data_IF_858135931294
#
_entry.id   IF_858135931294
#
_cell.length_a   1.000
_cell.length_b   1.000
_cell.length_c   1.000
_cell.angle_alpha   90.00
_cell.angle_beta   90.00
_cell.angle_gamma   90.00
#
_symmetry.space_group_name_H-M   'P 1'
#
loop_
_entity.id
_entity.type
_entity.pdbx_description
1 polymer ?
#
# COMPACT_ATOMS: atom_id res chain seq x y z
N UNK A 1 -7.65 -18.58 -9.44
CA UNK A 1 -6.84 -17.30 -10.19
C UNK A 1 -6.55 -16.15 -9.09
N UNK A 2 -7.23 -14.93 -8.94
CA UNK A 2 -7.18 -14.07 -7.84
C UNK A 2 -7.94 -14.17 -6.38
N UNK A 3 -8.61 -15.12 -6.29
CA UNK A 3 -9.13 -15.75 -5.10
C UNK A 3 -8.51 -16.89 -4.62
N UNK A 4 -7.79 -17.56 -5.32
CA UNK A 4 -6.55 -18.43 -5.12
C UNK A 4 -5.26 -17.86 -4.27
N UNK A 5 -5.15 -16.74 -5.09
CA UNK A 5 -3.80 -15.72 -4.96
C UNK A 5 -4.07 -14.98 -3.36
N UNK A 6 -5.41 -14.60 -3.46
CA UNK A 6 -5.38 -13.81 -2.12
C UNK A 6 -5.14 -14.60 -0.73
N UNK A 7 -5.94 -16.17 -0.90
CA UNK A 7 -5.83 -16.95 -0.04
C UNK A 7 -4.63 -17.53 0.28
N UNK A 8 -3.52 -17.82 -0.93
CA UNK A 8 -2.15 -17.60 -1.03
C UNK A 8 -1.77 -16.91 -0.17
N UNK A 9 -2.06 -15.35 -0.13
CA UNK A 9 -1.13 -14.46 0.06
C UNK A 9 -1.38 -14.13 1.74
N UNK A 10 -2.22 -14.77 2.09
CA UNK A 10 -3.03 -15.12 3.32
C UNK A 10 -3.59 -13.71 3.99
N UNK A 11 -4.65 -12.90 3.09
CA UNK A 11 -5.65 -11.66 2.84
C UNK A 11 -6.31 -11.84 3.72
N UNK A 12 -7.13 -12.79 3.93
CA UNK A 12 -8.18 -13.18 4.73
C UNK A 12 -7.59 -12.78 6.22
N UNK A 13 -6.39 -13.82 6.60
CA UNK A 13 -6.34 -13.53 8.01
C UNK A 13 -5.10 -12.75 8.24
N UNK A 14 -4.87 -11.71 7.56
CA UNK A 14 -3.89 -10.26 8.00
C UNK A 14 -4.93 -9.94 9.00
N UNK A 15 -3.75 -8.95 9.24
CA UNK A 15 -4.24 -8.11 10.19
C UNK A 15 -4.46 -6.42 9.08
N UNK A 16 -5.27 -5.26 9.46
CA UNK A 16 -5.26 -4.26 8.26
C UNK A 16 -4.05 -3.45 8.60
N UNK A 17 -3.56 -3.00 10.07
CA UNK A 17 -2.11 -2.49 10.71
C UNK A 17 -1.81 -3.43 11.75
N UNK A 18 -0.17 -3.22 11.75
CA UNK A 18 0.14 -3.62 13.09
C UNK A 18 0.24 -3.28 14.13
N UNK A 19 -0.36 -2.28 14.30
CA UNK A 19 -0.51 -1.21 15.81
C UNK A 19 -1.59 0.08 16.07
N UNK A 20 -2.34 0.16 15.15
CA UNK A 20 -3.60 0.70 15.18
C UNK A 20 -4.82 0.15 14.60
N UNK A 21 -5.52 0.20 14.39
CA UNK A 21 -7.01 -0.07 13.73
C UNK A 21 -6.76 -1.42 13.29
N UNK A 22 -7.63 -2.11 13.61
CA UNK A 22 -8.10 -3.65 12.80
C UNK A 22 -6.51 -4.63 12.87
N UNK A 23 -5.90 -4.30 14.32
CA UNK A 23 -4.60 -5.27 14.63
C UNK A 23 -5.02 -6.52 15.12
N UNK A 24 -5.66 -7.45 13.85
CA UNK A 24 -6.27 -8.91 14.35
C UNK A 24 -5.97 -9.43 13.12
N UNK A 25 -6.39 -10.72 13.56
CA UNK A 25 -6.70 -11.72 12.65
C UNK A 25 -8.01 -11.49 11.72
N UNK A 26 -8.21 -11.46 10.35
CA UNK A 26 -8.95 -11.18 9.39
C UNK A 26 -9.51 -9.50 9.47
N UNK A 27 -8.16 -8.59 9.91
CA UNK A 27 -8.75 -7.10 9.92
C UNK A 27 -8.53 -6.66 8.87
N UNK A 28 -7.74 -7.14 8.09
CA UNK A 28 -7.54 -6.50 6.56
C UNK A 28 -8.73 -6.84 5.68
N UNK A 29 -9.85 -8.10 5.65
CA UNK A 29 -10.43 -8.13 4.43
C UNK A 29 -12.03 -7.59 5.59
N UNK A 30 -12.16 -7.22 6.82
CA UNK A 30 -12.70 -6.00 7.47
C UNK A 30 -12.64 -4.96 7.31
N UNK A 31 -11.35 -4.50 7.26
CA UNK A 31 -11.27 -3.00 6.82
C UNK A 31 -11.36 -2.54 5.28
N UNK A 32 -11.15 -3.69 4.23
CA UNK A 32 -11.66 -3.43 2.91
C UNK A 32 -12.59 -3.46 2.46
N UNK A 33 -13.37 -4.85 3.29
CA UNK A 33 -15.33 -4.27 3.04
C UNK A 33 -15.74 -3.02 3.76
N UNK A 34 -15.22 -2.52 4.75
CA UNK A 34 -16.02 -1.20 5.24
C UNK A 34 -15.44 0.21 5.08
N UNK A 35 -14.28 -0.29 3.72
CA UNK A 35 -13.54 1.20 2.94
C UNK A 35 -14.81 0.73 1.59
N UNK A 36 -15.16 -0.18 0.94
CA UNK A 36 -15.67 -0.80 0.40
C UNK A 36 -17.32 -0.05 0.63
N UNK A 37 -17.81 -0.26 1.43
CA UNK A 37 -19.02 0.52 1.73
C UNK A 37 -19.12 1.34 1.52
N UNK A 38 -18.08 2.34 2.47
CA UNK A 38 -18.66 4.01 2.56
C UNK A 38 -18.35 4.18 0.84
N UNK A 39 -17.31 3.73 0.57
CA UNK A 39 -16.75 4.18 -1.16
C UNK A 39 -18.11 3.80 -2.29
N UNK A 40 -18.91 2.61 -1.75
CA UNK A 40 -20.27 2.85 -2.68
C UNK A 40 -21.25 3.77 -1.72
N UNK A 41 -21.46 4.36 -0.64
CA UNK A 41 -22.45 5.28 0.13
C UNK A 41 -22.00 6.51 -0.57
N UNK A 42 -20.56 6.76 -0.47
CA UNK A 42 -19.96 8.20 -1.23
C UNK A 42 -20.85 8.47 -2.79
N UNK A 43 -19.94 7.45 -3.62
CA UNK A 43 -20.41 7.01 -4.94
C UNK A 43 -22.02 7.52 -4.92
N UNK A 44 -22.62 7.04 -4.22
CA UNK A 44 -24.51 7.30 -4.08
C UNK A 44 -24.62 8.57 -3.92
N UNK A 45 -24.38 9.16 -3.21
CA UNK A 45 -24.13 10.92 -2.64
C UNK A 45 -24.05 11.88 -3.91
N UNK A 46 -22.65 11.44 -4.32
CA UNK A 46 -22.14 12.38 -5.13
C UNK A 46 -23.02 12.04 -6.72
N UNK A 47 -23.42 11.17 -7.26
CA UNK A 47 -24.52 10.75 -8.20
C UNK A 47 -25.89 11.53 -8.33
N UNK A 48 -26.53 12.03 -6.90
CA UNK A 48 -27.36 12.55 -6.41
C UNK A 48 -27.18 13.82 -6.86
N UNK A 49 -26.18 14.58 -6.55
CA UNK A 49 -25.83 15.67 -7.18
C UNK A 49 -25.29 16.29 -8.28
N UNK A 50 -24.73 14.93 -8.62
CA UNK A 50 -23.97 15.05 -10.20
C UNK A 50 -23.87 13.79 -10.97
N UNK A 51 -25.63 13.78 -11.70
CA UNK A 51 -25.73 12.30 -12.38
C UNK A 51 -24.81 12.19 -13.91
N UNK A 52 -24.21 13.48 -14.15
CA UNK A 52 -23.28 13.22 -15.26
C UNK A 52 -22.00 12.68 -14.92
N UNK A 53 -21.33 12.48 -13.72
CA UNK A 53 -20.41 11.81 -13.51
C UNK A 53 -20.62 10.02 -13.37
N UNK A 54 -21.76 9.61 -13.78
CA UNK A 54 -22.04 7.72 -13.39
C UNK A 54 -21.10 7.30 -14.30
N UNK A 55 -20.78 7.73 -15.40
CA UNK A 55 -19.67 7.01 -16.61
C UNK A 55 -18.14 6.96 -16.10
N UNK A 56 -17.60 8.12 -15.40
CA UNK A 56 -16.80 8.00 -15.10
C UNK A 56 -16.65 7.31 -13.19
N UNK A 57 -17.29 7.47 -12.72
CA UNK A 57 -17.39 6.38 -12.11
C UNK A 57 -18.23 5.16 -11.66
N UNK A 58 -17.92 4.17 -12.72
CA UNK A 58 -18.47 2.62 -12.54
C UNK A 58 -18.61 1.93 -11.50
N UNK A 59 -19.17 1.38 -11.02
CA UNK A 59 -19.75 0.92 -9.59
C UNK A 59 -18.77 -0.38 -9.83
N UNK A 60 -18.54 -1.05 -10.19
CA UNK A 60 -17.39 -1.87 -10.69
C UNK A 60 -16.14 -1.60 -9.83
N UNK A 61 -15.49 -0.23 -10.91
CA UNK A 61 -14.46 -0.09 -10.53
C UNK A 61 -13.96 0.42 -9.29
N UNK A 62 -15.02 0.91 -8.37
CA UNK A 62 -15.43 1.45 -6.99
C UNK A 62 -15.17 0.84 -5.72
N UNK A 63 -15.43 -0.80 -6.23
CA UNK A 63 -15.85 -1.90 -5.81
C UNK A 63 -14.24 -2.40 -5.59
N UNK A 64 -14.00 -2.82 -6.36
CA UNK A 64 -12.15 -2.94 -7.19
C UNK A 64 -11.30 -2.31 -6.37
N UNK A 65 -11.62 -1.35 -6.28
CA UNK A 65 -10.48 -0.17 -6.21
C UNK A 65 -10.61 -0.67 -4.65
N UNK A 66 -11.78 -0.14 -3.97
CA UNK A 66 -11.86 -0.13 -2.84
C UNK A 66 -11.66 -1.50 -1.78
N UNK A 67 -12.04 -2.13 -2.29
CA UNK A 67 -11.72 -3.93 -1.52
C UNK A 67 -10.26 -4.34 -1.41
N UNK A 68 -9.61 -4.02 -3.47
CA UNK A 68 -8.18 -4.36 -3.26
C UNK A 68 -6.45 -3.31 -2.74
N UNK A 69 -7.40 -1.90 -2.87
CA UNK A 69 -6.35 -0.93 -2.24
C UNK A 69 -5.41 -1.08 -1.63
N UNK A 70 -5.49 -2.36 -0.74
CA UNK A 70 -4.66 -2.91 0.33
C UNK A 70 -3.91 -4.03 0.55
N UNK A 71 -4.30 -4.84 -0.89
CA UNK A 71 -3.68 -6.27 -0.90
C UNK A 71 -2.66 -6.55 -0.42
N UNK A 72 -1.37 -5.55 -0.71
CA UNK A 72 -0.47 -5.39 -0.06
C UNK A 72 0.33 -5.60 1.16
N UNK A 73 -0.72 -5.24 1.89
CA UNK A 73 -0.59 -5.76 3.34
C UNK A 73 -0.60 -7.18 3.91
N UNK A 74 -0.98 -8.21 2.99
CA UNK A 74 -1.29 -9.67 2.78
C UNK A 74 0.03 -10.26 2.85
N UNK A 75 1.29 -9.47 2.13
CA UNK A 75 2.09 -9.46 1.54
C UNK A 75 3.41 -9.02 2.76
N UNK A 76 3.38 -8.26 3.66
CA UNK A 76 4.16 -7.56 3.93
C UNK A 76 4.01 -7.96 5.92
N UNK A 77 2.56 -8.42 6.18
CA UNK A 77 2.72 -8.57 7.90
C UNK A 77 2.87 -10.09 8.26
N UNK A 78 3.97 -10.34 9.18
CA UNK A 78 3.96 -11.74 9.57
C UNK A 78 3.86 -11.68 11.16
N UNK A 79 3.13 -12.96 11.70
CA UNK A 79 3.26 -12.96 13.31
C UNK A 79 4.19 -12.91 13.55
N UNK A 80 4.54 -12.62 14.57
CA UNK A 80 5.69 -12.36 15.40
C UNK A 80 5.36 -12.92 17.05
N UNK A 81 5.78 -13.74 17.68
CA UNK A 81 5.99 -13.87 18.84
C UNK A 81 6.91 -13.64 19.78
N UNK A 82 6.87 -12.99 20.74
CA UNK A 82 7.64 -12.41 21.60
C UNK A 82 7.52 -13.01 23.22
N UNK A 83 8.36 -13.51 23.71
CA UNK A 83 8.54 -13.64 25.15
C UNK A 83 8.83 -12.23 25.82
N UNK A 84 7.57 -11.61 26.78
CA UNK A 84 8.05 -10.76 27.68
C UNK A 84 7.58 -10.98 29.28
N UNK A 85 8.22 -10.44 30.01
CA UNK A 85 7.28 -10.60 31.79
C UNK A 85 6.21 -9.81 31.81
N UNK A 86 4.99 -10.30 32.26
CA UNK A 86 3.67 -9.82 32.76
C UNK A 86 4.15 -8.54 34.17
N UNK A 87 3.08 -8.21 34.38
CA UNK A 87 3.39 -7.19 35.51
C UNK A 87 3.45 -7.74 36.52
N UNK A 88 3.82 -9.11 36.81
CA UNK A 88 3.44 -9.93 38.02
C UNK A 88 4.81 -10.83 37.61
N UNK A 89 6.00 -10.56 36.89
CA UNK A 89 7.14 -10.93 36.22
C UNK A 89 7.45 -12.41 35.88
N UNK A 90 5.92 -13.01 35.22
CA UNK A 90 5.94 -14.39 34.90
C UNK A 90 6.46 -13.91 33.20
N UNK A 91 6.93 -15.25 32.76
CA UNK A 91 6.99 -15.27 31.24
C UNK A 91 5.95 -15.55 30.21
N UNK A 92 5.35 -14.66 29.45
CA UNK A 92 4.25 -14.93 28.55
C UNK A 92 5.09 -14.74 26.92
N UNK A 93 4.40 -15.23 26.47
CA UNK A 93 4.62 -15.51 24.51
C UNK A 93 3.04 -14.99 24.47
N UNK A 94 3.60 -13.66 23.73
CA UNK A 94 3.13 -12.51 23.03
C UNK A 94 3.06 -12.47 21.70
N UNK A 95 1.81 -12.87 20.71
CA UNK A 95 2.20 -12.50 19.31
C UNK A 95 1.78 -11.57 18.96
N UNK A 96 2.64 -10.79 18.73
CA UNK A 96 2.22 -9.25 17.42
C UNK A 96 2.59 -9.60 15.99
N UNK A 97 2.27 -8.79 15.51
CA UNK A 97 2.26 -8.81 13.42
C UNK A 97 3.71 -7.63 13.55
N UNK A 98 4.53 -8.05 12.97
CA UNK A 98 5.82 -7.57 12.42
C UNK A 98 5.22 -7.02 11.05
N UNK A 99 6.43 -6.13 10.14
CA UNK A 99 6.32 -5.52 9.33
C UNK A 99 7.96 -6.40 8.37
N UNK A 100 7.80 -7.21 7.29
CA UNK A 100 8.52 -7.26 6.47
C UNK A 100 8.46 -7.03 4.83
N UNK A 101 9.33 -5.98 4.72
CA UNK A 101 9.06 -5.27 3.25
C UNK A 101 10.98 -6.20 2.33
N UNK A 102 10.91 -7.25 2.79
CA UNK A 102 11.93 -8.23 1.75
C UNK A 102 11.33 -8.40 0.36
N UNK A 103 9.97 -8.65 0.24
CA UNK A 103 9.37 -8.72 -0.97
C UNK A 103 8.67 -7.25 -1.49
N UNK A 104 9.67 -7.22 -2.67
CA UNK A 104 9.13 -5.97 -3.54
C UNK A 104 8.98 -5.15 -2.94
N UNK A 105 10.34 -3.72 -2.51
CA UNK A 105 10.25 -2.65 -1.80
C UNK A 105 9.71 -1.52 -2.51
N UNK A 106 8.37 -1.54 -2.81
CA UNK A 106 8.28 -0.26 -2.89
C UNK A 106 6.58 -0.21 -2.82
N UNK A 107 6.50 1.08 -3.34
CA UNK A 107 5.32 2.07 -2.09
C UNK A 107 3.91 1.02 -2.52
N UNK A 108 3.50 1.41 -0.87
CA UNK A 108 2.08 0.25 -0.77
C UNK A 108 1.33 0.36 -1.86
N UNK A 109 1.02 1.64 -2.35
CA UNK A 109 -0.16 1.57 -3.89
C UNK A 109 0.41 0.61 -4.83
N UNK A 110 1.71 0.96 -5.05
CA UNK A 110 2.22 0.23 -6.06
C UNK A 110 2.54 -1.25 -5.94
N UNK A 111 2.78 -1.50 -4.84
CA UNK A 111 3.04 -3.10 -4.65
C UNK A 111 1.63 -3.50 -4.61
N UNK A 112 0.44 -3.14 -4.16
CA UNK A 112 -1.08 -3.99 -3.99
C UNK A 112 -0.98 -3.52 -5.61
N UNK A 113 -1.13 -2.50 -6.87
CA UNK A 113 -1.25 -2.50 -7.79
C UNK A 113 -0.14 -3.90 -8.17
N UNK A 114 0.92 -4.00 -8.19
CA UNK A 114 1.85 -5.09 -9.13
C UNK A 114 1.52 -6.64 -8.52
N UNK A 115 0.79 -6.60 -7.72
CA UNK A 115 0.52 -7.86 -7.25
C UNK A 115 -0.76 -8.20 -7.70
N UNK A 116 -1.77 -6.99 -7.75
CA UNK A 116 -3.37 -7.95 -8.37
C UNK A 116 -2.76 -7.78 -9.72
N UNK A 117 -1.73 -7.22 -10.91
CA UNK A 117 -1.55 -7.06 -12.28
C UNK A 117 -0.97 -8.55 -12.45
N UNK A 118 -0.12 -9.21 -11.71
CA UNK A 118 0.46 -10.29 -11.45
C UNK A 118 -0.36 -11.43 -11.12
N UNK A 119 -0.97 -11.47 -10.33
CA UNK A 119 -2.27 -12.25 -10.50
C UNK A 119 -3.36 -12.20 -11.83
N UNK A 120 -2.70 -11.80 -12.51
CA UNK A 120 -3.61 -11.83 -13.74
C UNK A 120 -5.00 -10.46 -13.97
N UNK A 121 -5.29 -10.27 -12.95
CA UNK A 121 -6.32 -9.12 -12.61
C UNK A 121 -6.02 -8.03 -14.10
N UNK A 122 -7.15 -7.62 -14.66
CA UNK A 122 -7.30 -6.59 -15.44
C UNK A 122 -7.55 -5.43 -15.22
N UNK A 123 -6.73 -4.57 -14.71
CA UNK A 123 -7.16 -2.85 -14.32
C UNK A 123 -6.99 -1.96 -15.09
N UNK A 124 -8.46 -1.32 -15.31
CA UNK A 124 -8.33 0.00 -16.01
C UNK A 124 -7.27 1.63 -15.14
N UNK A 125 -7.18 2.09 -16.20
CA UNK A 125 -5.56 2.86 -15.65
C UNK A 125 -6.78 3.61 -14.11
N UNK A 126 -7.70 4.30 -14.62
CA UNK A 126 -8.54 5.06 -13.31
C UNK A 126 -8.36 4.52 -11.70
N UNK A 127 -8.92 2.61 -12.06
CA UNK A 127 -8.53 2.04 -10.74
C UNK A 127 -7.19 1.83 -10.52
N UNK A 128 -6.12 1.58 -11.57
CA UNK A 128 -4.76 1.61 -11.19
C UNK A 128 -4.28 2.87 -10.48
N UNK A 129 -4.81 3.94 -10.91
CA UNK A 129 -4.53 5.30 -10.36
C UNK A 129 -5.43 5.50 -8.99
N UNK A 130 -6.40 5.20 -8.52
CA UNK A 130 -7.49 5.25 -7.36
C UNK A 130 -6.75 3.97 -6.49
N UNK A 131 -5.87 3.01 -6.43
CA UNK A 131 -5.09 2.03 -6.13
C UNK A 131 -3.69 2.48 -5.73
N UNK A 132 -2.88 3.09 -6.64
CA UNK A 132 -1.79 3.72 -6.35
C UNK A 132 -1.79 4.79 -4.93
N UNK A 133 -2.93 5.82 -5.46
CA UNK A 133 -2.42 7.23 -4.90
C UNK A 133 -3.85 7.05 -3.29
N UNK A 134 -4.29 6.07 -2.93
CA UNK A 134 -4.98 5.97 -1.94
C UNK A 134 -4.86 6.44 -0.80
N UNK A 135 -3.23 6.30 -0.41
CA UNK A 135 -2.91 7.22 0.22
C UNK A 135 -2.23 8.57 0.37
N UNK A 136 -2.70 8.85 -0.96
CA UNK A 136 -1.92 10.59 -0.87
C UNK A 136 -0.49 10.27 -1.57
N UNK A 137 -0.02 11.63 -2.30
CA UNK A 137 1.07 11.75 -3.18
C UNK A 137 2.43 12.17 -1.99
N UNK A 138 1.86 12.65 -0.88
CA UNK A 138 2.92 12.59 0.28
C UNK A 138 3.58 11.97 1.19
N UNK A 139 3.45 10.83 0.84
CA UNK A 139 4.60 9.75 1.52
C UNK A 139 5.67 9.26 1.08
N UNK A 140 6.73 10.15 1.48
CA UNK A 140 7.93 9.47 1.87
C UNK A 140 7.26 8.85 3.00
N UNK A 141 7.58 7.55 3.28
CA UNK A 141 7.38 6.97 4.29
C UNK A 141 8.98 6.46 4.68
N UNK A 142 9.77 7.60 5.37
CA UNK A 142 11.14 7.83 5.35
C UNK A 142 11.58 6.48 5.72
N UNK A 143 10.92 5.62 6.48
CA UNK A 143 11.43 4.54 6.87
C UNK A 143 12.07 3.36 5.44
N UNK A 144 11.45 3.68 4.67
CA UNK A 144 11.20 2.81 3.31
C UNK A 144 13.15 3.34 2.81
N UNK A 145 13.20 4.93 2.55
CA UNK A 145 14.06 5.46 2.16
C UNK A 145 15.35 5.43 2.93
N UNK A 146 15.53 4.79 4.13
CA UNK A 146 16.16 4.61 5.21
C UNK A 146 17.23 3.85 4.83
N UNK A 147 16.31 2.44 4.11
CA UNK A 147 17.27 1.40 4.15
C UNK A 147 18.13 1.13 2.62
N UNK A 148 17.25 1.69 1.97
CA UNK A 148 18.03 1.44 0.36
C UNK A 148 18.63 2.83 -0.18
N UNK A 149 19.10 3.37 0.37
CA UNK A 149 19.79 4.97 0.40
C UNK A 149 21.31 4.52 1.05
N UNK A 150 21.89 4.00 0.03
CA UNK A 150 23.19 4.43 -0.37
C UNK A 150 23.53 5.19 -1.13
N UNK A 151 24.20 6.63 -0.47
CA UNK A 151 24.58 8.02 -1.19
C UNK A 151 25.10 7.79 -2.70
N UNK A 152 23.98 7.93 -3.49
CA UNK A 152 24.60 7.89 -4.87
C UNK A 152 26.09 8.86 -4.76
N UNK A 153 27.34 8.41 -4.90
CA UNK A 153 27.94 9.51 -4.60
C UNK A 153 27.78 10.58 -5.76
N UNK A 154 27.43 11.41 -5.29
CA UNK A 154 27.09 12.83 -6.17
C UNK A 154 29.10 12.95 -7.17
N UNK A 155 28.99 12.67 -8.47
CA UNK A 155 30.03 12.78 -9.25
C UNK A 155 30.03 14.13 -9.58
N UNK A 156 31.35 15.07 -8.67
CA UNK A 156 30.83 16.12 -9.43
C UNK A 156 31.76 16.24 -10.73
N UNK A 157 30.54 16.50 -11.35
CA UNK A 157 31.12 16.97 -12.70
C UNK A 157 30.83 18.34 -12.61
N UNK A 158 32.06 18.88 -12.37
CA UNK A 158 33.28 20.20 -12.92
C UNK A 158 33.36 20.27 -14.19
N UNK A 159 31.99 21.52 -14.60
CA UNK A 159 32.01 22.24 -16.19
C UNK A 159 33.46 23.10 -16.08
N UNK A 160 34.36 22.96 -16.38
CA UNK A 160 35.53 23.51 -16.65
C UNK A 160 35.12 24.45 -17.61
N UNK A 161 34.56 25.76 -17.63
CA UNK A 161 34.68 27.48 -18.22
C UNK A 161 36.24 27.33 -18.87
N UNK A 162 36.31 26.69 -19.81
CA UNK A 162 37.60 27.63 -20.61
C UNK A 162 37.06 28.66 -21.16
N UNK A 163 37.75 29.60 -21.15
CA UNK A 163 38.27 31.18 -21.55
C UNK A 163 38.22 31.41 -22.71
N UNK A 164 37.30 31.73 -23.53
CA UNK A 164 37.41 32.11 -25.16
C UNK A 164 37.88 33.70 -24.53
N UNK A 165 39.48 33.72 -24.46
CA UNK A 165 40.62 34.76 -24.78
C UNK A 165 40.83 35.59 -26.40
N UNK A 166 39.70 36.83 -26.38
CA UNK A 166 40.31 37.10 -27.38
C UNK A 166 40.96 38.42 -27.39
N UNK A 167 42.26 38.60 -27.76
CA UNK A 167 42.90 40.16 -28.42
C UNK A 167 43.48 39.97 -29.69
N UNK A 168 44.25 40.58 -29.88
CA UNK A 168 43.34 42.25 -30.58
C UNK A 168 43.41 41.87 -32.41
#
# INVERSE_FOLDING_TARGET
YLMEDLDGWEFFKMPASCRKHSCYEGGLVKHSLHVCEMAKMLRKQILLVRPDLESLLPLDSVIIASLLHDVCKAGIYKKVSRRQKNEIGLWETNSSYGIDYSYLPVGHGEKSVIMLLRSGLELTEDEILAIRWHMGGSTPNTGWLRNTAQPLRQSSMRCSNDEFSTTP
#
